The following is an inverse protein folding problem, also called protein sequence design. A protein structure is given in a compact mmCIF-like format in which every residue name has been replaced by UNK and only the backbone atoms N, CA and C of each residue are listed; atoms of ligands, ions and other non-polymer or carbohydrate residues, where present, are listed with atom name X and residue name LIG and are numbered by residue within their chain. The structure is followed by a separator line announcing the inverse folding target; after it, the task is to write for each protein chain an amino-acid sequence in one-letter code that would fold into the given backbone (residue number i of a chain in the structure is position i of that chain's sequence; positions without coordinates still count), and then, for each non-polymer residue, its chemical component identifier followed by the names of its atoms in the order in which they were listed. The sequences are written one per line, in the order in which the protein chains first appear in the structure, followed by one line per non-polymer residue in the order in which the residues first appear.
data_IF_408167168420
#
_entry.id   IF_408167168420
#
_cell.length_a   1.000
_cell.length_b   1.000
_cell.length_c   1.000
_cell.angle_alpha   90.00
_cell.angle_beta   90.00
_cell.angle_gamma   90.00
#
_symmetry.space_group_name_H-M   'P 1'
#
loop_
_entity.id
_entity.type
_entity.pdbx_description
1 polymer ?
#
# COMPACT_ATOMS: atom_id res chain seq x y z
N UNK A 1 3.01 3.61 17.11
CA UNK A 1 2.64 4.80 17.06
C UNK A 1 1.71 5.94 17.78
N UNK A 2 2.29 7.16 18.29
CA UNK A 2 1.84 8.21 19.37
C UNK A 2 0.86 8.71 18.76
N UNK A 3 0.20 8.20 17.77
CA UNK A 3 -1.62 8.75 17.10
C UNK A 3 -2.92 8.00 18.07
N UNK A 4 -3.13 7.89 19.57
CA UNK A 4 -4.12 7.49 20.02
C UNK A 4 -5.40 8.13 19.68
N UNK A 5 -6.25 7.18 19.55
CA UNK A 5 -7.40 7.62 18.05
C UNK A 5 -8.59 7.18 19.28
N UNK A 6 -9.79 7.61 19.74
CA UNK A 6 -11.04 7.33 20.05
C UNK A 6 -12.63 7.32 19.52
N UNK A 7 -13.37 6.66 19.27
CA UNK A 7 -14.48 6.89 18.11
C UNK A 7 -15.07 6.12 18.94
N UNK A 8 -16.90 7.04 19.01
CA UNK A 8 -17.69 5.71 19.26
C UNK A 8 -18.06 5.69 20.83
N UNK A 9 -18.70 4.61 21.47
CA UNK A 9 -18.81 4.72 22.51
C UNK A 9 -17.77 3.65 23.52
N UNK A 10 -17.04 4.25 24.67
CA UNK A 10 -15.91 3.44 25.33
C UNK A 10 -15.95 3.92 26.68
N UNK A 11 -15.31 2.98 27.22
CA UNK A 11 -15.50 2.70 28.73
C UNK A 11 -14.39 3.93 29.60
N UNK A 12 -14.57 4.38 30.83
CA UNK A 12 -13.60 5.04 30.96
C UNK A 12 -12.18 4.30 31.48
N UNK A 13 -12.31 3.04 31.56
CA UNK A 13 -11.61 2.07 32.42
C UNK A 13 -11.38 0.77 30.86
N UNK A 14 -10.26 0.70 30.14
CA UNK A 14 -10.29 -1.02 30.34
C UNK A 14 -10.52 -2.35 30.45
N UNK A 15 -10.91 -3.24 29.89
CA UNK A 15 -11.51 -4.41 30.91
C UNK A 15 -12.45 -4.12 31.88
N UNK A 16 -13.61 -3.19 32.13
CA UNK A 16 -14.25 -2.93 32.75
C UNK A 16 -16.11 -3.36 32.22
N UNK A 17 -16.59 -3.51 33.07
CA UNK A 17 -18.20 -3.64 32.38
C UNK A 17 -18.61 -2.31 31.63
N UNK A 18 -18.99 -2.56 30.19
CA UNK A 18 -18.99 -1.99 29.43
C UNK A 18 -20.96 -2.26 28.67
N UNK A 19 -21.72 -1.34 29.21
CA UNK A 19 -22.89 -2.19 28.93
C UNK A 19 -23.99 -1.19 27.87
N UNK A 20 -24.72 -1.67 27.13
CA UNK A 20 -26.25 -0.73 26.42
C UNK A 20 -26.61 -0.24 27.65
N UNK A 21 -27.73 0.70 26.59
CA UNK A 21 -28.78 1.24 27.53
C UNK A 21 -30.11 -0.14 28.32
N UNK A 22 -30.02 -1.09 27.49
CA UNK A 22 -30.62 -2.49 28.13
C UNK A 22 -30.02 -3.57 29.03
N UNK A 23 -28.53 -3.09 29.49
CA UNK A 23 -28.20 -3.40 30.40
C UNK A 23 -27.07 -5.03 29.70
N UNK A 24 -27.17 -4.99 28.52
CA UNK A 24 -26.38 -5.99 28.60
C UNK A 24 -24.75 -6.01 28.21
N UNK A 25 -24.04 -6.80 28.40
CA UNK A 25 -22.22 -6.24 27.95
C UNK A 25 -22.01 -6.26 26.58
N UNK A 26 -21.61 -5.42 26.11
CA UNK A 26 -20.92 -5.23 25.10
C UNK A 26 -19.60 -6.37 24.98
N UNK A 27 -18.92 -6.73 24.35
CA UNK A 27 -18.05 -7.75 24.08
C UNK A 27 -16.56 -6.83 23.81
N UNK A 28 -15.46 -6.79 24.48
CA UNK A 28 -14.60 -6.26 24.21
C UNK A 28 -12.90 -7.26 23.86
N UNK A 29 -12.79 -6.77 22.43
CA UNK A 29 -11.80 -7.42 21.68
C UNK A 29 -10.45 -6.89 21.82
N UNK A 30 -9.33 -6.77 22.40
CA UNK A 30 -7.75 -6.61 21.88
C UNK A 30 -7.31 -6.89 20.64
N UNK A 31 -7.30 -6.21 19.95
CA UNK A 31 -6.25 -6.26 18.77
C UNK A 31 -5.10 -5.51 18.84
N UNK A 32 -4.10 -6.33 18.78
CA UNK A 32 -2.70 -6.23 19.52
C UNK A 32 -1.05 -6.69 18.49
N UNK A 33 -0.40 -5.89 18.22
CA UNK A 33 0.95 -6.37 17.61
C UNK A 33 1.74 -7.17 18.21
N UNK A 34 2.77 -7.99 17.77
CA UNK A 34 3.46 -8.87 18.47
C UNK A 34 3.72 -9.54 19.87
N UNK A 35 2.05 -9.76 20.02
CA UNK A 35 1.90 -10.53 21.11
C UNK A 35 1.82 -9.27 22.35
N UNK A 36 1.13 -8.27 22.44
CA UNK A 36 1.05 -7.11 23.89
C UNK A 36 2.32 -6.78 23.75
N UNK A 37 3.16 -6.50 23.05
CA UNK A 37 4.10 -5.54 23.14
C UNK A 37 4.12 -4.01 22.02
N UNK A 38 3.52 -4.19 20.96
CA UNK A 38 3.34 -3.19 20.62
C UNK A 38 2.44 -2.43 20.27
N UNK A 39 1.71 -1.50 19.45
CA UNK A 39 0.33 -1.16 19.02
C UNK A 39 -0.97 -1.80 19.04
N UNK A 40 -1.64 -1.32 19.49
CA UNK A 40 -3.02 -2.39 20.09
C UNK A 40 -4.40 -0.94 20.02
N UNK A 41 -5.76 -1.87 19.57
CA UNK A 41 -6.41 -1.20 20.06
C UNK A 41 -7.96 -1.95 20.46
N UNK A 42 -8.29 -1.17 21.23
CA UNK A 42 -9.81 -2.23 21.74
C UNK A 42 -10.68 -1.85 21.11
N UNK A 43 -11.49 -3.13 20.91
CA UNK A 43 -13.07 -2.55 20.31
C UNK A 43 -13.95 -3.04 20.93
N UNK A 44 -15.20 -2.90 20.94
CA UNK A 44 -16.60 -2.93 22.03
C UNK A 44 -17.38 -3.20 21.01
N UNK A 45 -18.03 -4.77 20.69
CA UNK A 45 -19.20 -5.34 19.77
C UNK A 45 -19.68 -5.32 20.46
N UNK A 46 -20.95 -5.18 19.61
CA UNK A 46 -22.80 -6.36 20.29
C UNK A 46 -22.60 -7.42 20.26
N UNK A 47 -22.02 -8.22 19.20
CA UNK A 47 -21.77 -9.44 19.31
C UNK A 47 -20.41 -9.94 19.25
N UNK A 48 -20.59 -11.75 19.45
CA UNK A 48 -19.29 -12.15 19.96
C UNK A 48 -18.31 -12.07 18.83
N UNK A 49 -16.85 -11.39 18.73
CA UNK A 49 -16.31 -11.53 17.48
C UNK A 49 -15.49 -12.64 17.23
N UNK A 50 -15.32 -13.67 18.50
CA UNK A 50 -14.72 -14.83 17.65
C UNK A 50 -15.57 -16.00 17.25
N UNK A 51 -17.17 -15.87 17.33
CA UNK A 51 -18.36 -16.38 16.28
C UNK A 51 -17.92 -17.32 15.06
N UNK A 52 -17.99 -18.31 14.60
CA UNK A 52 -17.71 -18.34 13.60
C UNK A 52 -18.53 -19.93 13.08
N UNK A 53 -20.08 -20.02 12.01
CA UNK A 53 -20.80 -20.60 12.14
C UNK A 53 -19.76 -21.77 10.96
N UNK A 54 -19.50 -21.31 10.08
CA UNK A 54 -18.72 -22.29 8.83
C UNK A 54 -17.73 -21.81 8.59
N UNK A 55 -16.73 -22.89 8.01
CA UNK A 55 -14.95 -22.54 7.50
C UNK A 55 -15.14 -23.22 6.24
N UNK A 56 -14.52 -22.75 5.26
CA UNK A 56 -14.28 -23.57 4.06
C UNK A 56 -13.16 -22.81 3.56
N UNK A 57 -12.42 -23.86 2.55
CA UNK A 57 -11.61 -22.87 1.61
C UNK A 57 -12.07 -22.48 0.97
N UNK A 58 -11.46 -21.42 0.45
CA UNK A 58 -11.39 -20.34 0.06
C UNK A 58 -9.98 -20.14 -1.14
N UNK A 59 -10.23 -20.58 -2.23
CA UNK A 59 -9.34 -20.75 -3.77
C UNK A 59 -8.70 -19.27 -4.22
N UNK A 60 -7.60 -18.70 -3.21
CA UNK A 60 -7.20 -17.56 -3.59
C UNK A 60 -6.93 -17.69 -5.20
N UNK A 61 -6.46 -15.85 -6.04
CA UNK A 61 -5.83 -15.75 -7.55
C UNK A 61 -4.68 -16.40 -7.43
N UNK A 62 -4.47 -16.33 -8.56
CA UNK A 62 -2.24 -17.25 -8.55
C UNK A 62 -1.66 -16.43 -7.64
N UNK A 63 -0.85 -16.94 -6.74
CA UNK A 63 0.31 -16.25 -5.94
C UNK A 63 1.74 -17.07 -6.42
N UNK A 64 1.48 -17.34 -7.31
CA UNK A 64 2.77 -17.71 -7.97
C UNK A 64 3.92 -16.80 -8.71
N UNK A 65 4.97 -17.16 -8.16
CA UNK A 65 6.53 -16.22 -8.16
C UNK A 65 7.54 -17.27 -9.07
N UNK A 66 7.80 -16.44 -9.99
CA UNK A 66 8.58 -16.76 -11.00
C UNK A 66 10.01 -16.10 -10.84
N UNK A 67 11.22 -16.39 -10.45
CA UNK A 67 12.87 -15.75 -10.65
C UNK A 67 12.90 -15.02 -11.75
N UNK A 68 13.32 -13.92 -11.71
CA UNK A 68 13.78 -13.11 -12.35
C UNK A 68 15.57 -13.96 -13.70
N UNK A 69 15.32 -14.46 -14.38
CA UNK A 69 16.40 -15.75 -14.48
C UNK A 69 16.05 -15.69 -16.18
N UNK A 70 16.70 -15.33 -16.94
CA UNK A 70 18.09 -14.61 -16.67
C UNK A 70 17.83 -13.01 -16.40
N UNK A 71 18.57 -12.84 -15.41
CA UNK A 71 18.61 -10.93 -15.00
C UNK A 71 18.45 -10.22 -15.58
N UNK A 72 17.44 -9.30 -15.77
CA UNK A 72 16.94 -8.58 -17.08
C UNK A 72 16.25 -8.00 -15.82
N UNK A 73 16.54 -5.75 -16.21
CA UNK A 73 15.63 -4.82 -15.65
C UNK A 73 14.32 -5.17 -16.39
N UNK A 74 13.09 -4.84 -16.03
CA UNK A 74 11.93 -5.13 -16.67
C UNK A 74 11.13 -3.65 -16.54
N UNK A 75 10.37 -3.75 -17.55
CA UNK A 75 9.29 -2.81 -17.98
C UNK A 75 8.09 -3.21 -17.89
N UNK A 76 7.19 -3.33 -17.26
CA UNK A 76 5.29 -3.79 -16.98
C UNK A 76 4.99 -2.58 -16.78
N UNK A 77 3.51 -2.71 -17.93
CA UNK A 77 2.74 -2.05 -18.70
C UNK A 77 1.48 -2.70 -17.62
N UNK A 78 0.82 -1.95 -16.06
CA UNK A 78 0.06 -2.29 -15.43
C UNK A 78 -1.03 -2.17 -16.14
N UNK A 79 -1.68 -0.94 -16.68
CA UNK A 79 -2.75 -0.90 -17.52
C UNK A 79 -3.42 -1.91 -18.54
N UNK A 80 -2.16 -2.61 -19.07
CA UNK A 80 -2.87 -3.62 -20.03
C UNK A 80 -3.28 -4.78 -19.16
N UNK A 81 -3.06 -4.64 -17.61
CA UNK A 81 -3.50 -5.75 -17.27
C UNK A 81 -4.76 -6.03 -17.32
N UNK A 82 -6.10 -5.07 -17.65
CA UNK A 82 -7.05 -5.45 -17.16
C UNK A 82 -8.07 -4.11 -18.31
N UNK A 83 -8.04 -5.10 -19.31
CA UNK A 83 -9.12 -4.21 -20.51
C UNK A 83 -10.59 -3.82 -19.72
N UNK A 84 -10.62 -2.33 -20.47
CA UNK A 84 -12.16 -1.73 -19.90
C UNK A 84 -13.12 -2.94 -19.40
N UNK A 85 -13.62 -3.60 -20.29
CA UNK A 85 -14.51 -4.56 -20.63
C UNK A 85 -14.42 -5.68 -19.46
N UNK A 86 -13.35 -5.82 -18.40
CA UNK A 86 -13.47 -6.48 -17.28
C UNK A 86 -13.75 -5.65 -16.21
N UNK A 87 -13.79 -3.93 -15.95
CA UNK A 87 -13.81 -3.35 -14.72
C UNK A 87 -14.97 -3.84 -13.92
N UNK A 88 -15.83 -3.83 -14.71
CA UNK A 88 -17.68 -4.57 -14.20
C UNK A 88 -17.45 -5.20 -13.51
N UNK A 89 -16.85 -6.29 -13.92
CA UNK A 89 -16.50 -7.62 -13.30
C UNK A 89 -15.06 -7.89 -12.10
N UNK A 90 -14.52 -7.06 -11.43
CA UNK A 90 -12.97 -7.02 -10.74
C UNK A 90 -13.51 -6.22 -9.63
N UNK A 91 -13.09 -6.78 -8.09
CA UNK A 91 -12.90 -6.24 -7.16
C UNK A 91 -11.39 -5.82 -6.46
N UNK A 92 -11.29 -5.03 -5.85
CA UNK A 92 -10.40 -4.41 -5.63
C UNK A 92 -9.41 -5.46 -4.13
N UNK A 93 -10.23 -6.81 -3.92
CA UNK A 93 -9.83 -8.21 -3.25
C UNK A 93 -9.97 -8.74 -3.95
N UNK A 94 -10.45 -9.29 -4.73
CA UNK A 94 -10.22 -10.50 -5.53
C UNK A 94 -10.01 -10.94 -6.83
N UNK A 95 -10.10 -9.44 -7.38
CA UNK A 95 -9.56 -9.06 -8.59
C UNK A 95 -8.39 -8.97 -8.37
N UNK A 96 -7.50 -8.28 -7.48
CA UNK A 96 -5.72 -8.25 -7.95
C UNK A 96 -4.94 -9.42 -8.68
N UNK A 97 -4.92 -8.94 -8.99
CA UNK A 97 -3.17 -9.48 -9.91
C UNK A 97 -1.75 -9.23 -8.99
N UNK A 98 -1.08 -10.61 -8.77
CA UNK A 98 0.11 -10.31 -8.41
C UNK A 98 1.18 -9.92 -9.20
N UNK A 99 1.97 -8.51 -9.09
CA UNK A 99 2.64 -7.99 -10.12
C UNK A 99 4.47 -8.35 -9.45
N UNK A 100 4.81 -7.99 -8.35
CA UNK A 100 6.09 -8.45 -8.13
C UNK A 100 5.92 -9.53 -6.49
N UNK A 101 6.76 -9.68 -6.19
CA UNK A 101 7.23 -10.55 -4.45
C UNK A 101 8.15 -11.29 -4.08
N UNK A 102 8.49 -11.09 -3.28
CA UNK A 102 9.06 -11.65 -2.64
C UNK A 102 8.94 -12.69 -1.03
N UNK A 103 9.81 -12.74 -0.10
CA UNK A 103 8.96 -13.60 1.26
C UNK A 103 8.64 -12.30 2.31
N UNK A 104 8.93 -10.91 2.13
CA UNK A 104 8.62 -9.48 2.57
C UNK A 104 7.92 -8.80 2.05
N UNK A 105 7.53 -8.87 0.86
CA UNK A 105 6.46 -8.12 0.57
C UNK A 105 6.19 -8.51 -0.94
N UNK A 106 4.57 -8.48 -1.12
CA UNK A 106 3.83 -8.40 -2.28
C UNK A 106 3.71 -7.61 -3.07
N UNK A 107 3.52 -7.08 -4.21
CA UNK A 107 2.34 -6.04 -5.03
C UNK A 107 1.81 -6.31 -5.65
N UNK A 108 0.65 -6.19 -5.58
CA UNK A 108 -0.50 -6.43 -6.84
C UNK A 108 -0.96 -5.07 -7.30
N UNK A 109 -1.70 -5.61 -8.57
CA UNK A 109 -2.53 -4.04 -8.67
C UNK A 109 -4.17 -4.70 -9.56
N UNK A 110 -4.79 -3.45 -9.23
CA UNK A 110 -5.89 -4.24 -9.64
C UNK A 110 -6.79 -2.54 -9.99
N UNK A 111 -8.15 -3.09 -11.40
CA UNK A 111 -8.91 -1.91 -11.41
C UNK A 111 -10.47 -2.76 -11.38
N UNK A 112 -10.90 -1.75 -10.96
CA UNK A 112 -12.54 -2.06 -10.35
C UNK A 112 -13.31 -1.38 -10.29
N UNK A 113 -14.95 -1.47 -10.56
CA UNK A 113 -16.01 -0.86 -10.33
C UNK A 113 -16.82 -1.66 -9.21
N UNK A 114 -16.35 -2.99 -9.22
CA UNK A 114 -17.69 -3.61 -8.36
C UNK A 114 -16.96 -3.41 -6.88
N UNK A 115 -17.75 -3.53 -5.78
CA UNK A 115 -17.78 -3.91 -4.38
C UNK A 115 -16.63 -5.17 -4.15
N UNK A 116 -15.75 -4.78 -2.93
CA UNK A 116 -15.27 -5.76 -2.99
C UNK A 116 -16.22 -6.92 -1.59
N UNK A 117 -16.19 -8.06 -1.80
CA UNK A 117 -16.40 -9.13 -0.79
C UNK A 117 -16.14 -8.56 0.45
N UNK A 118 -16.23 -8.53 1.82
CA UNK A 118 -16.19 -8.67 3.48
C UNK A 118 -14.69 -9.74 3.27
N UNK A 119 -13.79 -8.72 3.84
CA UNK A 119 -11.98 -9.16 3.29
C UNK A 119 -11.24 -9.05 4.81
N UNK A 120 -10.75 -9.83 5.24
CA UNK A 120 -9.26 -9.52 6.42
C UNK A 120 -8.03 -10.26 5.83
N UNK A 121 -7.51 -9.20 6.04
CA UNK A 121 -5.78 -10.27 5.58
C UNK A 121 -4.24 -9.81 6.86
N UNK A 122 -4.74 -11.30 7.07
CA UNK A 122 -4.27 -12.44 8.38
C UNK A 122 -2.25 -12.59 7.85
N UNK A 123 -2.01 -12.16 6.50
CA UNK A 123 -0.75 -12.36 6.17
C UNK A 123 0.18 -11.17 6.42
N UNK A 124 -0.46 -10.11 6.62
CA UNK A 124 0.24 -9.09 6.92
C UNK A 124 -0.47 -7.68 6.72
N UNK A 125 0.38 -6.83 7.07
CA UNK A 125 -0.76 -5.27 6.57
C UNK A 125 -0.53 -4.99 5.07
N UNK A 126 -1.27 -4.03 4.54
CA UNK A 126 -1.75 -3.73 3.65
C UNK A 126 -1.60 -2.19 3.17
N UNK A 127 -0.99 -1.49 2.86
CA UNK A 127 -0.74 -0.30 2.17
C UNK A 127 -1.34 0.15 0.56
N UNK A 128 -2.29 0.40 0.57
CA UNK A 128 -3.32 0.80 -0.71
C UNK A 128 -2.51 2.13 -1.49
N UNK A 129 -2.07 1.94 -2.39
CA UNK A 129 -1.72 3.42 -2.93
C UNK A 129 -3.12 3.67 -4.06
N UNK A 130 -3.48 4.56 -4.15
CA UNK A 130 -4.97 4.71 -5.06
C UNK A 130 -4.46 5.93 -6.23
N UNK A 131 -4.40 5.27 -7.23
CA UNK A 131 -3.93 5.80 -8.34
C UNK A 131 -5.11 6.63 -9.51
N UNK A 132 -6.33 5.83 -9.28
CA UNK A 132 -7.23 6.95 -9.26
C UNK A 132 -8.73 6.72 -9.22
N UNK A 133 -9.72 7.17 -9.24
CA UNK A 133 -11.16 7.10 -8.86
C UNK A 133 -10.99 7.21 -7.64
N UNK A 134 -12.14 7.08 -6.65
CA UNK A 134 -12.60 7.19 -5.56
C UNK A 134 -13.53 5.93 -4.59
N UNK A 135 -13.31 5.98 -3.81
CA UNK A 135 -13.85 4.37 -3.20
C UNK A 135 -14.48 5.11 -1.22
N UNK A 136 -15.16 4.17 -0.62
CA UNK A 136 -15.16 4.40 0.64
C UNK A 136 -14.98 2.74 0.67
N UNK A 137 -14.18 2.95 1.92
CA UNK A 137 -13.39 2.05 2.52
C UNK A 137 -14.21 1.53 3.83
N UNK A 138 -14.66 0.60 4.30
CA UNK A 138 -15.43 0.19 5.37
C UNK A 138 -14.89 -0.83 6.09
N UNK A 139 -14.61 -0.48 7.63
CA UNK A 139 -13.94 -1.77 8.24
C UNK A 139 -14.57 -1.76 9.86
N UNK A 140 -14.13 -2.37 9.98
CA UNK A 140 -14.35 -2.49 11.20
C UNK A 140 -14.42 -1.43 12.72
N UNK A 141 -13.44 -0.88 11.98
CA UNK A 141 -13.05 0.29 12.74
C UNK A 141 -14.18 1.43 12.09
N UNK A 142 -14.42 1.56 11.45
CA UNK A 142 -15.41 2.52 10.69
C UNK A 142 -14.99 2.57 8.95
N UNK A 143 -15.54 4.16 8.47
CA UNK A 143 -15.26 4.56 7.40
C UNK A 143 -13.89 5.38 6.95
N UNK A 144 -13.95 4.93 5.71
CA UNK A 144 -12.72 6.02 5.04
C UNK A 144 -13.25 6.34 3.79
N UNK A 145 -13.32 8.27 3.31
CA UNK A 145 -13.52 8.08 2.03
C UNK A 145 -11.96 8.46 1.44
N UNK A 146 -11.49 7.84 0.22
CA UNK A 146 -10.66 7.57 -0.44
C UNK A 146 -10.60 8.15 -1.65
N UNK A 147 -9.65 9.26 -2.32
CA UNK A 147 -9.74 9.75 -3.62
C UNK A 147 -8.31 9.45 -4.16
N UNK A 148 -7.94 10.04 -5.32
CA UNK A 148 -6.85 9.49 -5.86
C UNK A 148 -5.82 10.56 -5.66
N UNK A 149 -4.26 9.44 -5.33
CA UNK A 149 -3.49 9.94 -4.67
C UNK A 149 -3.34 9.83 -2.98
N UNK A 150 -4.39 8.97 -2.52
CA UNK A 150 -4.18 8.58 -1.18
C UNK A 150 -3.53 7.05 -1.25
N UNK A 151 -3.12 7.21 -0.28
CA UNK A 151 -2.52 5.68 0.23
C UNK A 151 -3.49 5.44 1.38
N UNK A 152 -4.00 3.69 1.69
CA UNK A 152 -4.58 3.68 2.49
C UNK A 152 -4.19 2.34 3.52
N UNK A 153 -3.49 2.57 4.75
CA UNK A 153 -2.93 2.03 5.61
C UNK A 153 -4.24 0.70 6.25
N UNK A 154 -4.09 -0.26 5.84
CA UNK A 154 -4.82 -1.80 6.53
C UNK A 154 -4.23 -2.47 7.55
N UNK A 155 -4.10 -2.32 8.30
CA UNK A 155 -3.04 -2.98 9.35
C UNK A 155 -3.78 -4.79 9.33
N UNK A 156 -3.06 -5.42 9.71
CA UNK A 156 -3.22 -6.85 9.54
C UNK A 156 -4.32 -6.93 10.29
N UNK A 157 -5.60 -7.94 9.79
CA UNK A 157 -6.67 -8.58 10.38
C UNK A 157 -7.56 -7.69 10.39
N UNK A 158 -7.47 -6.38 10.17
CA UNK A 158 -8.69 -5.72 10.06
C UNK A 158 -9.54 -6.07 8.98
N UNK A 159 -10.92 -6.49 9.29
CA UNK A 159 -12.03 -6.66 8.29
C UNK A 159 -12.42 -5.25 7.73
N UNK A 160 -12.15 -5.25 6.10
CA UNK A 160 -12.92 -4.35 5.12
C UNK A 160 -13.16 -4.39 4.02
N UNK A 161 -14.39 -3.42 3.55
CA UNK A 161 -14.72 -3.76 2.02
C UNK A 161 -14.30 -2.26 1.55
N UNK A 162 -14.25 -2.55 0.27
CA UNK A 162 -13.94 -1.43 -0.64
C UNK A 162 -15.16 -1.52 -1.45
N UNK A 163 -15.70 -0.22 -1.42
CA UNK A 163 -16.99 0.06 -2.59
C UNK A 163 -16.38 1.58 -3.28
N UNK A 164 -16.41 1.04 -4.54
CA UNK A 164 -15.80 2.48 -5.66
C UNK A 164 -17.04 3.00 -6.09
N UNK A 165 -17.28 4.39 -5.29
CA UNK A 165 -17.84 5.52 -5.69
C UNK A 165 -18.05 6.67 -6.48
N UNK A 166 -17.07 6.92 -7.75
CA UNK A 166 -17.05 7.57 -8.84
C UNK A 166 -16.88 6.96 -9.81
N UNK A 167 -17.20 8.03 -11.01
CA UNK A 167 -17.14 7.23 -12.60
C UNK A 167 -15.98 6.56 -13.21
N UNK A 168 -14.94 7.14 -12.60
CA UNK A 168 -13.41 6.15 -12.92
C UNK A 168 -13.63 5.19 -12.06
N UNK A 169 -12.86 4.14 -13.19
CA UNK A 169 -12.94 3.00 -11.59
C UNK A 169 -11.59 3.40 -10.96
N UNK A 170 -11.56 2.24 -10.01
CA UNK A 170 -10.83 2.26 -8.91
C UNK A 170 -9.79 1.58 -9.20
N UNK A 171 -8.56 2.24 -9.73
CA UNK A 171 -7.00 1.44 -9.95
C UNK A 171 -6.51 1.92 -8.28
N UNK A 172 -6.10 0.40 -7.60
CA UNK A 172 -5.23 0.11 -6.66
C UNK A 172 -3.95 -0.35 -6.80
N UNK A 173 -2.77 0.43 -6.17
CA UNK A 173 -1.56 -0.38 -6.06
C UNK A 173 -1.26 -0.94 -4.74
N UNK A 174 -1.43 -2.00 -4.34
CA UNK A 174 -1.37 -2.73 -3.47
C UNK A 174 -0.29 -3.58 -2.79
N UNK A 175 0.06 -2.55 -1.82
CA UNK A 175 1.70 -3.06 -1.27
C UNK A 175 1.29 -4.01 0.04
N UNK A 176 1.47 -5.14 0.17
CA UNK A 176 0.84 -6.20 0.85
C UNK A 176 2.29 -6.88 1.39
N UNK A 177 2.97 -6.73 3.02
CA UNK A 177 3.57 -6.63 3.84
C UNK A 177 3.66 -7.83 4.30
N UNK A 178 4.87 -8.39 4.66
CA UNK A 178 4.69 -9.65 5.63
C UNK A 178 4.83 -9.13 7.26
N UNK A 179 5.19 -7.70 7.49
CA UNK A 179 5.31 -7.02 8.45
C UNK A 179 4.64 -6.13 8.54
N UNK A 180 4.39 -4.94 9.68
CA UNK A 180 3.92 -3.89 9.96
C UNK A 180 4.64 -2.68 9.39
N UNK A 181 3.95 -2.01 8.59
CA UNK A 181 4.57 -0.87 7.87
C UNK A 181 4.44 0.11 8.97
N UNK A 182 5.38 1.24 8.93
CA UNK A 182 5.33 2.38 9.99
C UNK A 182 6.19 3.52 8.82
N UNK A 183 6.15 4.43 10.11
CA UNK A 183 7.23 5.94 9.37
C UNK A 183 8.60 5.76 9.94
N UNK A 184 9.37 5.85 8.67
CA UNK A 184 10.59 5.66 8.93
C UNK A 184 10.96 5.90 10.39
N UNK A 185 12.24 4.97 10.90
CA UNK A 185 13.02 5.48 12.15
C UNK A 185 13.22 7.08 12.46
N UNK A 186 14.00 6.65 11.04
CA UNK A 186 14.67 8.52 11.32
C UNK A 186 13.83 9.68 11.24
N UNK A 187 12.70 9.25 10.93
CA UNK A 187 11.06 10.56 11.17
C UNK A 187 10.91 10.59 12.43
N UNK A 188 10.62 9.48 13.36
CA UNK A 188 10.04 9.49 14.15
C UNK A 188 11.50 9.79 15.44
N UNK A 189 10.84 9.88 16.69
CA UNK A 189 11.02 10.34 18.33
C UNK A 189 11.24 9.16 18.60
N UNK A 190 12.02 8.64 19.77
CA UNK A 190 12.32 7.79 20.81
C UNK A 190 10.51 7.40 21.00
N UNK A 191 10.25 8.35 21.54
CA UNK A 191 8.51 7.91 21.57
C UNK A 191 7.15 7.73 20.11
N UNK A 192 7.41 7.77 19.43
CA UNK A 192 6.50 7.79 17.86
C UNK A 192 6.24 8.83 18.10
N UNK A 193 6.64 10.09 18.11
CA UNK A 193 6.12 11.28 17.38
C UNK A 193 7.01 11.75 16.39
N UNK A 194 6.04 11.86 15.19
CA UNK A 194 7.15 12.47 14.14
C UNK A 194 7.67 13.81 14.08
N UNK A 195 9.11 13.86 13.38
CA UNK A 195 9.99 15.14 13.61
C UNK A 195 9.69 16.01 13.10
N UNK A 196 10.37 17.26 13.40
CA UNK A 196 10.05 18.57 12.48
C UNK A 196 10.62 18.24 11.24
N UNK A 197 11.75 17.33 10.76
CA UNK A 197 12.49 17.34 9.43
C UNK A 197 11.66 16.25 9.11
N UNK A 198 10.49 15.69 9.31
CA UNK A 198 9.62 14.43 8.76
C UNK A 198 8.95 15.17 7.26
N UNK A 199 8.76 14.21 6.25
CA UNK A 199 8.08 15.06 5.30
C UNK A 199 6.21 15.14 5.14
N UNK A 200 6.25 15.03 6.19
CA UNK A 200 4.63 14.72 6.68
C UNK A 200 4.77 15.07 8.35
N UNK A 201 3.31 15.19 8.61
CA UNK A 201 2.87 15.06 10.12
C UNK A 201 1.92 14.31 10.34
N UNK A 202 1.30 14.59 12.01
CA UNK A 202 0.02 13.48 12.02
C UNK A 202 -1.06 14.14 11.82
N UNK A 203 -0.91 15.37 11.05
CA UNK A 203 -2.38 16.12 11.10
C UNK A 203 -2.86 15.69 9.42
N UNK A 204 -1.72 15.09 9.17
CA UNK A 204 -2.12 14.32 7.07
C UNK A 204 -2.36 12.88 7.42
N UNK A 205 -2.28 12.37 8.58
CA UNK A 205 -3.38 11.13 8.86
C UNK A 205 -4.12 11.01 9.09
N UNK A 206 -5.40 10.65 8.58
CA UNK A 206 -6.87 10.80 8.49
C UNK A 206 -7.69 9.60 8.91
N UNK A 207 -7.84 8.98 10.12
CA UNK A 207 -8.84 7.76 9.82
C UNK A 207 -10.10 7.76 9.91
N UNK A 208 -10.73 6.73 10.09
CA UNK A 208 -12.54 6.80 10.58
C UNK A 208 -12.97 7.69 11.30
N UNK A 209 -13.83 8.63 10.92
CA UNK A 209 -14.97 9.35 11.66
C UNK A 209 -16.08 8.74 12.36
N UNK A 210 -16.90 7.90 12.08
CA UNK A 210 -17.52 7.42 12.33
C UNK A 210 -17.55 5.76 13.08
N UNK A 211 -18.64 5.05 13.51
CA UNK A 211 -18.89 3.35 13.61
C UNK A 211 -19.98 3.10 12.42
N UNK A 212 -19.94 1.77 11.99
CA UNK A 212 -20.85 1.45 10.80
C UNK A 212 -22.01 0.63 11.02
N UNK A 213 -22.25 0.20 12.57
CA UNK A 213 -23.20 -0.72 13.04
C UNK A 213 -23.97 -1.39 12.11
N UNK A 214 -23.82 -2.12 11.38
CA UNK A 214 -24.34 -2.88 10.47
C UNK A 214 -25.19 -4.18 10.95
N UNK A 215 -26.56 -4.58 11.31
CA UNK A 215 -27.50 -5.68 11.34
C UNK A 215 -27.57 -6.78 10.55
N UNK A 216 -27.14 -7.60 10.03
CA UNK A 216 -27.10 -8.95 9.12
C UNK A 216 -26.31 -10.26 9.51
N UNK A 217 -27.20 -11.28 9.33
CA UNK A 217 -26.58 -12.43 9.89
C UNK A 217 -26.29 -13.11 9.35
N UNK A 218 -25.32 -14.48 9.43
CA UNK A 218 -24.94 -15.07 8.18
C UNK A 218 -23.71 -14.56 6.93
N UNK A 219 -23.16 -13.89 7.39
CA UNK A 219 -21.76 -12.65 6.67
C UNK A 219 -20.98 -13.66 6.49
N UNK A 220 -20.88 -13.77 5.35
CA UNK A 220 -18.94 -13.98 4.47
C UNK A 220 -18.19 -13.36 4.57
N UNK A 221 -17.04 -13.71 5.06
CA UNK A 221 -15.92 -12.81 5.24
C UNK A 221 -14.54 -13.88 4.65
N UNK A 222 -14.14 -13.38 3.63
CA UNK A 222 -12.82 -13.83 3.29
C UNK A 222 -11.80 -13.58 4.09
N UNK A 223 -10.56 -14.44 4.31
CA UNK A 223 -9.44 -14.54 5.08
C UNK A 223 -8.03 -14.98 4.47
N UNK A 224 -7.86 -14.51 3.99
CA UNK A 224 -6.28 -14.78 3.41
C UNK A 224 -5.30 -14.62 4.66
N UNK A 225 -4.50 -15.95 5.09
CA UNK A 225 -3.53 -16.06 5.56
C UNK A 225 -2.49 -17.21 5.09
N UNK A 226 -1.60 -17.58 6.31
CA UNK A 226 -0.31 -18.39 5.72
C UNK A 226 -0.48 -19.69 6.26
N UNK A 227 0.42 -20.73 6.18
CA UNK A 227 0.62 -21.77 6.54
C UNK A 227 2.17 -22.35 6.42
N UNK A 228 2.29 -23.40 7.19
CA UNK A 228 3.81 -24.16 6.54
C UNK A 228 4.10 -23.82 5.16
N UNK A 229 2.83 -24.21 4.33
CA UNK A 229 3.15 -24.48 2.75
C UNK A 229 3.10 -23.28 1.78
N UNK A 230 2.73 -22.11 2.46
CA UNK A 230 2.81 -20.75 1.58
C UNK A 230 1.47 -19.95 2.33
N UNK A 231 0.92 -19.20 0.48
CA UNK A 231 -0.31 -18.22 0.95
C UNK A 231 -1.19 -18.85 0.78
N UNK A 232 -2.15 -18.77 1.59
CA UNK A 232 -3.65 -19.73 1.23
C UNK A 232 -4.89 -18.79 1.85
N UNK A 233 -6.38 -18.94 1.19
CA UNK A 233 -7.30 -18.13 1.49
C UNK A 233 -8.75 -19.06 2.47
N UNK A 234 -9.48 -18.50 3.22
CA UNK A 234 -10.58 -19.52 3.92
C UNK A 234 -11.76 -18.59 4.12
N UNK A 235 -13.00 -18.92 3.68
CA UNK A 235 -13.87 -18.63 3.86
C UNK A 235 -14.40 -18.81 5.00
N UNK A 236 -15.08 -17.63 6.52
CA UNK A 236 -15.73 -17.92 7.20
C UNK A 236 -17.18 -17.77 6.78
N UNK A 237 -18.27 -18.04 7.28
CA UNK A 237 -19.71 -17.74 7.68
C UNK A 237 -19.58 -17.20 9.10
N UNK A 238 -19.78 -15.97 9.34
CA UNK A 238 -20.28 -14.85 10.97
C UNK A 238 -21.14 -14.92 10.96
N UNK A 239 -22.02 -15.40 12.75
CA UNK A 239 -23.50 -15.10 12.65
C UNK A 239 -23.50 -13.81 12.57
N UNK A 240 -23.07 -12.75 12.98
CA UNK A 240 -23.46 -11.56 12.54
C UNK A 240 -22.30 -10.70 11.89
N UNK A 241 -22.89 -9.52 11.22
CA UNK A 241 -21.97 -8.71 10.73
C UNK A 241 -20.75 -8.22 11.61
N UNK A 242 -19.76 -8.30 10.81
CA UNK A 242 -18.24 -7.75 11.52
C UNK A 242 -18.00 -6.28 12.04
N UNK A 243 -19.18 -5.43 11.32
CA UNK A 243 -19.32 -4.19 11.32
C UNK A 243 -20.70 -3.90 12.63
N UNK A 244 -19.72 -4.31 13.18
CA UNK A 244 -20.66 -4.14 15.14
C UNK A 244 -20.22 -3.20 15.93
N UNK A 245 -19.24 -2.81 15.86
CA UNK A 245 -18.35 -2.00 16.87
C UNK A 245 -19.00 -0.61 17.61
N UNK A 246 -19.12 -0.54 18.50
CA UNK A 246 -19.53 0.87 19.11
C UNK A 246 -19.07 1.49 19.53
N UNK A 247 -17.90 0.97 19.58
CA UNK A 247 -16.44 2.00 19.86
C UNK A 247 -15.23 1.48 19.77
N UNK A 248 -14.18 2.28 20.15
CA UNK A 248 -12.99 1.54 19.90
C UNK A 248 -11.63 2.86 20.63
N UNK A 249 -10.73 2.31 20.82
CA UNK A 249 -9.75 3.14 21.41
C UNK A 249 -8.47 2.70 21.19
N UNK A 250 -7.52 3.39 20.92
CA UNK A 250 -5.45 3.00 20.45
C UNK A 250 -5.40 3.33 19.41
N UNK A 251 -3.61 3.02 19.09
CA UNK A 251 -2.84 3.15 17.98
C UNK A 251 -2.84 1.91 17.08
N UNK A 252 -3.74 1.35 17.05
CA UNK A 252 -4.16 0.13 15.76
C UNK A 252 -5.43 0.41 15.13
N UNK A 253 -5.03 0.85 13.99
CA UNK A 253 -6.26 1.03 13.21
C UNK A 253 -5.85 1.39 11.98
N UNK A 254 -6.68 1.86 11.15
CA UNK A 254 -7.02 2.15 9.58
C UNK A 254 -6.70 3.40 9.76
N UNK A 255 -6.07 3.88 8.18
CA UNK A 255 -5.85 5.27 7.84
C UNK A 255 -5.81 5.67 6.48
N UNK A 256 -6.14 6.89 6.20
CA UNK A 256 -4.89 7.25 4.82
C UNK A 256 -4.38 8.30 4.76
N UNK A 257 -3.58 8.78 3.60
CA UNK A 257 -2.51 9.89 4.24
C UNK A 257 -2.54 9.79 2.35
N UNK A 258 -2.45 11.77 1.77
CA UNK A 258 -3.02 11.95 0.78
C UNK A 258 -1.11 11.69 0.39
N UNK A 259 -1.50 11.71 -1.03
CA UNK A 259 0.63 11.37 -1.29
C UNK A 259 1.05 12.90 -1.58
N UNK A 260 -0.39 14.02 -1.78
CA UNK A 260 -0.53 15.57 -1.99
C UNK A 260 0.22 16.22 -1.04
N UNK A 261 0.11 15.65 0.51
CA UNK A 261 -0.06 16.25 1.69
C UNK A 261 2.21 15.93 1.55
N UNK A 262 2.35 14.99 0.97
CA UNK A 262 4.19 14.56 1.42
C UNK A 262 4.97 16.18 0.65
N UNK A 263 5.72 16.98 1.88
CA UNK A 263 6.93 17.85 1.17
C UNK A 263 8.10 17.05 1.21
N UNK A 264 8.40 17.56 -0.26
CA UNK A 264 9.67 16.80 -1.15
C UNK A 264 10.79 17.50 -0.14
N UNK A 265 11.56 16.45 0.40
CA UNK A 265 13.13 17.12 0.97
C UNK A 265 13.93 17.36 -0.53
N UNK A 266 14.22 18.94 -0.37
CA UNK A 266 15.40 18.92 -1.66
C UNK A 266 16.40 20.03 -1.05
N UNK A 267 17.81 19.15 -1.78
CA UNK A 267 19.14 19.84 -1.58
C UNK A 267 19.43 20.73 -2.40
N UNK A 268 20.86 21.19 -2.24
CA UNK A 268 21.89 21.90 -3.12
C UNK A 268 22.00 21.13 -4.15
N UNK A 269 22.46 19.85 -4.35
CA UNK A 269 23.27 18.69 -4.98
C UNK A 269 22.19 17.40 -5.15
N UNK A 270 22.01 16.94 -5.83
CA UNK A 270 21.12 15.69 -5.72
C UNK A 270 20.96 14.72 -5.08
N UNK A 271 20.01 14.63 -3.96
CA UNK A 271 19.51 13.73 -3.15
C UNK A 271 19.01 12.38 -3.38
N UNK A 272 19.91 11.45 -2.43
CA UNK A 272 19.90 10.12 -2.73
C UNK A 272 18.45 9.42 -2.38
N UNK A 273 17.51 8.17 -3.03
CA UNK A 273 16.18 7.75 -2.61
C UNK A 273 15.25 7.92 -1.18
N UNK A 274 16.61 7.63 -0.23
CA UNK A 274 16.07 7.66 1.29
C UNK A 274 15.48 9.26 1.23
N UNK A 275 15.85 10.67 0.51
CA UNK A 275 15.38 11.90 0.95
C UNK A 275 13.53 11.93 0.58
N UNK A 276 13.05 10.26 -0.27
CA UNK A 276 11.69 10.34 -0.73
C UNK A 276 11.15 9.63 -0.20
N UNK A 277 11.67 8.88 1.28
CA UNK A 277 10.98 7.77 1.48
C UNK A 277 9.53 8.07 2.76
N UNK A 278 8.81 7.23 2.47
CA UNK A 278 7.37 8.10 3.18
C UNK A 278 7.00 7.00 4.49
N UNK A 279 7.27 5.64 4.07
CA UNK A 279 6.95 4.36 5.08
C UNK A 279 8.15 3.29 4.32
N UNK A 280 8.67 2.20 5.76
CA UNK A 280 9.02 1.40 5.61
C UNK A 280 8.32 -0.06 6.53
N UNK A 281 9.01 -0.71 5.27
CA UNK A 281 8.26 -2.49 6.71
C UNK A 281 9.70 -3.54 6.66
N UNK A 282 10.17 -4.36 7.22
CA UNK A 282 11.15 -5.26 7.27
C UNK A 282 11.28 -5.58 5.70
N UNK A 283 12.49 -5.32 5.52
CA UNK A 283 13.49 -5.61 4.40
C UNK A 283 13.08 -4.86 2.87
N UNK A 284 12.21 -3.51 3.02
CA UNK A 284 11.78 -3.07 2.26
C UNK A 284 10.89 -1.23 3.04
N UNK A 285 11.49 -0.59 1.30
CA UNK A 285 10.86 0.89 1.76
C UNK A 285 9.85 1.34 0.69
N UNK A 286 9.09 2.98 1.19
CA UNK A 286 7.57 3.23 0.05
C UNK A 286 8.61 4.45 0.01
N UNK A 287 8.54 5.13 -1.53
CA UNK A 287 9.14 6.63 -1.64
C UNK A 287 8.46 7.02 -2.46
N UNK A 288 8.04 8.43 -1.95
CA UNK A 288 7.29 9.16 -2.95
C UNK A 288 8.12 9.99 -3.81
N UNK A 289 7.98 9.73 -5.11
CA UNK A 289 8.66 11.05 -5.83
C UNK A 289 7.51 12.08 -6.57
N UNK A 290 7.63 13.27 -6.14
CA UNK A 290 6.56 14.20 -5.66
C UNK A 290 7.37 15.39 -6.98
N UNK A 291 5.88 16.72 -7.22
CA UNK A 291 6.57 17.47 -8.01
C UNK A 291 7.40 18.47 -6.89
N UNK A 292 8.54 18.86 -7.57
CA UNK A 292 9.66 19.53 -6.51
C UNK A 292 10.97 20.47 -7.18
N UNK A 293 11.13 21.24 -6.59
CA UNK A 293 12.27 22.12 -6.82
C UNK A 293 13.30 21.01 -6.73
N UNK A 294 14.33 20.98 -7.93
CA UNK A 294 15.42 20.39 -7.98
C UNK A 294 16.77 21.35 -7.35
N UNK A 295 17.76 20.57 -7.78
CA UNK A 295 19.30 20.97 -7.53
C UNK A 295 19.43 22.18 -7.43
N UNK A 296 19.98 22.75 -6.80
CA UNK A 296 20.47 24.37 -6.89
C UNK A 296 21.83 25.02 -6.96
N UNK A 297 22.41 24.01 -7.13
CA UNK A 297 23.93 23.99 -7.44
C UNK A 297 23.99 24.98 -9.20
N UNK A 298 24.83 25.70 -9.35
CA UNK A 298 24.96 26.30 -10.56
C UNK A 298 25.26 25.09 -11.48
N UNK A 299 26.05 24.05 -10.96
CA UNK A 299 26.93 22.87 -11.85
C UNK A 299 26.15 21.39 -11.52
N UNK A 300 25.23 21.58 -10.86
CA UNK A 300 24.02 20.22 -10.51
C UNK A 300 24.01 19.52 -12.19
N UNK A 301 23.68 18.49 -11.62
CA UNK A 301 22.69 17.15 -12.23
C UNK A 301 21.93 16.98 -11.64
N UNK A 302 20.44 17.43 -12.33
CA UNK A 302 19.43 17.06 -11.69
C UNK A 302 18.85 15.99 -11.90
N UNK A 303 19.04 15.03 -12.89
CA UNK A 303 18.40 13.66 -12.76
C UNK A 303 19.63 12.65 -12.19
N UNK A 304 18.93 11.37 -11.65
CA UNK A 304 19.74 10.51 -11.20
C UNK A 304 21.03 10.00 -11.68
N UNK A 305 22.19 9.38 -10.67
CA UNK A 305 23.35 8.95 -11.30
C UNK A 305 23.18 7.72 -12.19
N UNK A 306 24.04 6.88 -12.83
CA UNK A 306 24.14 6.06 -12.67
C UNK A 306 24.69 5.28 -11.56
N UNK A 307 24.21 4.22 -11.38
CA UNK A 307 24.34 3.43 -10.33
C UNK A 307 23.85 2.15 -10.23
N UNK A 308 24.82 1.23 -9.20
CA UNK A 308 24.27 -0.06 -8.95
C UNK A 308 24.29 -0.26 -7.62
N UNK A 309 22.72 -0.80 -7.14
CA UNK A 309 22.62 -0.83 -6.04
C UNK A 309 23.21 -2.22 -5.51
N UNK A 310 23.32 -2.47 -5.37
CA UNK A 310 24.38 -3.92 -4.50
C UNK A 310 23.51 -5.02 -4.05
N UNK A 311 22.55 -4.20 -3.03
CA UNK A 311 21.98 -4.85 -2.25
C UNK A 311 20.29 -5.04 -2.30
N UNK A 312 19.94 -4.20 -3.27
CA UNK A 312 18.26 -3.84 -3.48
C UNK A 312 17.99 -4.17 -4.99
N UNK A 313 16.73 -4.45 -4.81
CA UNK A 313 16.09 -4.80 -6.12
C UNK A 313 15.58 -3.02 -6.03
N UNK A 314 15.13 -2.70 -7.26
CA UNK A 314 14.56 -0.97 -7.18
C UNK A 314 13.24 -0.89 -7.78
N UNK A 315 12.09 -0.73 -7.50
CA UNK A 315 10.88 -0.61 -8.49
C UNK A 315 9.89 0.64 -8.08
N UNK A 316 10.07 0.99 -9.43
CA UNK A 316 9.42 2.39 -10.07
C UNK A 316 7.79 2.52 -10.59
N UNK A 317 6.70 2.52 -9.44
CA UNK A 317 4.98 2.84 -10.40
C UNK A 317 4.78 4.27 -10.87
N UNK A 318 5.41 4.41 -11.93
CA UNK A 318 4.70 5.89 -12.63
C UNK A 318 3.37 6.08 -12.90
N UNK A 319 2.83 7.10 -11.82
CA UNK A 319 1.52 7.82 -11.61
C UNK A 319 0.87 8.84 -12.15
N UNK A 320 2.11 9.71 -11.88
CA UNK A 320 1.63 10.86 -12.63
C UNK A 320 2.13 11.87 -13.06
N UNK A 321 2.13 13.33 -13.27
CA UNK A 321 2.89 14.34 -13.92
C UNK A 321 3.80 13.52 -14.94
N UNK A 322 5.15 14.92 -15.63
CA UNK A 322 5.61 14.88 -16.83
C UNK A 322 7.34 13.60 -16.86
N UNK A 323 7.57 12.60 -17.24
CA UNK A 323 8.92 12.04 -16.72
C UNK A 323 9.26 12.68 -18.00
N UNK A 324 10.10 13.62 -18.19
CA UNK A 324 10.84 14.16 -19.56
C UNK A 324 12.30 13.42 -19.28
N UNK A 325 12.53 12.73 -17.94
CA UNK A 325 13.88 12.03 -17.98
C UNK A 325 14.16 10.94 -18.41
N UNK A 326 12.56 10.25 -18.78
CA UNK A 326 12.54 8.45 -19.57
C UNK A 326 11.79 8.66 -21.19
N UNK A 327 11.61 10.11 -21.64
CA UNK A 327 11.40 10.07 -22.93
C UNK A 327 12.47 9.03 -23.92
N UNK A 328 11.27 8.07 -24.61
CA UNK A 328 11.78 7.55 -25.55
C UNK A 328 11.68 6.23 -25.02
N UNK A 329 11.83 5.69 -23.41
CA UNK A 329 11.98 4.44 -22.70
C UNK A 329 10.71 3.96 -23.17
N UNK A 330 9.95 4.07 -23.41
CA UNK A 330 8.37 3.50 -23.45
C UNK A 330 7.58 3.59 -21.99
N UNK A 331 8.27 3.86 -21.09
CA UNK A 331 7.70 4.10 -19.64
C UNK A 331 6.80 5.46 -19.94
N UNK A 332 5.22 4.98 -19.36
CA UNK A 332 4.38 6.26 -19.48
C UNK A 332 3.88 6.15 -17.49
N UNK A 333 2.17 6.35 -17.86
CA UNK A 333 1.53 6.00 -16.69
C UNK A 333 0.99 4.71 -16.69
N UNK A 334 0.83 4.43 -15.47
CA UNK A 334 0.51 2.88 -15.30
C UNK A 334 2.09 1.72 -15.13
N UNK A 335 3.17 2.67 -15.52
CA UNK A 335 4.31 1.58 -16.08
C UNK A 335 4.82 1.25 -14.36
N UNK A 336 5.47 0.29 -14.68
CA UNK A 336 6.86 -0.27 -13.62
C UNK A 336 7.86 -0.74 -14.27
N UNK A 337 8.81 0.31 -13.53
CA UNK A 337 10.41 -0.52 -13.73
C UNK A 337 11.22 -0.96 -12.93
N UNK A 338 11.43 -2.32 -12.77
CA UNK A 338 12.44 -3.09 -11.93
C UNK A 338 13.27 -3.17 -12.47
N UNK A 339 14.43 -2.58 -11.44
CA UNK A 339 15.80 -2.67 -11.71
C UNK A 339 16.79 -3.38 -10.75
N UNK A 340 16.83 -5.00 -11.11
CA UNK A 340 17.57 -5.50 -10.05
C UNK A 340 18.44 -5.58 -9.65
N UNK A 341 18.59 -5.67 -8.49
CA UNK A 341 19.93 -5.84 -7.58
C UNK A 341 21.29 -6.12 -8.80
N UNK A 342 22.68 -5.49 -8.31
CA UNK A 342 23.56 -5.97 -9.22
C UNK A 342 23.53 -5.99 -10.77
N UNK A 343 22.44 -5.15 -11.31
CA UNK A 343 22.56 -4.18 -12.72
C UNK A 343 22.83 -2.87 -12.24
N UNK A 344 23.77 -2.03 -13.38
CA UNK A 344 23.82 -0.68 -13.34
C UNK A 344 22.81 -0.27 -13.98
N UNK A 345 21.85 0.56 -13.90
CA UNK A 345 21.27 1.66 -14.12
C UNK A 345 21.23 3.20 -14.10
N UNK A 346 20.19 3.80 -14.60
CA UNK A 346 20.10 5.16 -14.26
C UNK A 346 19.31 5.63 -15.81
N UNK A 347 19.54 7.19 -15.70
CA UNK A 347 18.74 7.96 -16.88
C UNK A 347 19.25 7.44 -17.85
N UNK A 348 18.18 7.38 -18.75
CA UNK A 348 18.18 7.03 -20.66
C UNK A 348 18.97 7.70 -21.40
N UNK A 349 19.60 7.71 -21.82
CA UNK A 349 20.85 8.02 -23.40
C UNK A 349 20.73 9.66 -23.36
N UNK A 350 21.37 10.48 -23.05
CA UNK A 350 21.48 11.84 -23.17
C UNK A 350 19.87 12.35 -22.25
N UNK A 351 19.62 11.89 -21.66
CA UNK A 351 18.94 12.44 -20.53
C UNK A 351 19.36 13.26 -19.28
N UNK A 352 20.86 12.90 -19.38
CA UNK A 352 21.91 13.82 -18.65
C UNK A 352 22.19 14.87 -19.09
N UNK A 353 22.76 15.07 -20.08
CA UNK A 353 22.84 16.42 -20.83
C UNK A 353 21.49 17.45 -20.81
N UNK A 354 20.15 16.80 -21.48
CA UNK A 354 19.19 17.25 -21.24
C UNK A 354 18.58 17.90 -19.83
N UNK A 355 19.17 17.59 -18.59
CA UNK A 355 18.58 17.89 -17.83
C UNK A 355 19.25 19.44 -17.16
N UNK A 356 20.76 19.37 -18.02
CA UNK A 356 21.16 20.10 -17.17
C UNK A 356 20.61 21.77 -17.25
N UNK A 357 20.27 22.41 -16.09
CA UNK A 357 19.79 24.23 -15.85
C UNK A 357 18.30 23.45 -15.44
N UNK A 358 17.69 22.48 -15.30
CA UNK A 358 16.58 22.44 -14.73
C UNK A 358 16.24 22.74 -13.41
N UNK A 359 15.37 23.38 -13.06
CA UNK A 359 14.99 23.52 -11.83
C UNK A 359 13.60 23.32 -11.04
N UNK A 360 12.74 23.04 -11.23
CA UNK A 360 11.67 21.52 -11.20
C UNK A 360 11.44 20.66 -11.85
N UNK A 361 11.30 19.31 -11.09
CA UNK A 361 10.55 18.57 -12.24
C UNK A 361 8.73 17.97 -11.14
N UNK A 362 8.11 18.14 -12.78
CA UNK A 362 6.84 17.47 -12.09
C UNK A 362 6.33 15.94 -12.32
N UNK A 363 7.03 15.15 -11.27
CA UNK A 363 7.13 13.90 -11.10
C UNK A 363 5.99 13.59 -9.97
N UNK A 364 5.39 12.41 -11.11
CA UNK A 364 4.61 11.59 -9.55
C UNK A 364 5.10 9.96 -9.74
N UNK A 365 5.35 9.61 -8.97
CA UNK A 365 6.05 8.11 -8.57
C UNK A 365 5.86 7.53 -6.91
N UNK A 366 5.51 6.46 -7.25
CA UNK A 366 5.59 5.23 -6.31
C UNK A 366 6.95 4.28 -6.44
N UNK A 367 7.67 4.54 -5.48
CA UNK A 367 8.82 3.44 -5.48
C UNK A 367 8.93 2.52 -4.00
N UNK A 368 8.69 1.18 -4.53
CA UNK A 368 9.14 0.34 -3.71
C UNK A 368 10.48 -0.31 -3.65
N UNK A 369 11.40 -0.16 -2.80
CA UNK A 369 12.68 -0.68 -2.91
C UNK A 369 12.77 -2.12 -2.28
N UNK A 370 13.05 -2.98 -2.45
CA UNK A 370 13.49 -4.53 -1.15
C UNK A 370 14.98 -4.61 -0.98
N UNK A 371 15.14 -5.14 -0.23
CA UNK A 371 16.54 -5.66 0.22
C UNK A 371 16.12 -6.94 -0.10
N UNK A 372 15.28 -7.87 -0.11
CA UNK A 372 15.29 -9.37 -1.19
C UNK A 372 14.92 -9.55 -2.65
N UNK A 373 15.93 -10.20 -3.69
CA UNK A 373 15.60 -9.93 -4.94
C UNK A 373 13.99 -10.01 -5.14
N UNK A 374 13.54 -9.72 -5.78
CA UNK A 374 12.03 -9.78 -6.73
C UNK A 374 11.59 -10.63 -7.90
N UNK A 375 10.96 -11.65 -7.24
CA UNK A 375 10.53 -12.51 -8.18
C UNK A 375 8.74 -12.28 -8.92
N UNK A 376 9.20 -12.19 -10.37
CA UNK A 376 7.95 -11.56 -11.11
C UNK A 376 6.46 -12.86 -10.74
N UNK A 377 5.32 -12.36 -10.54
CA UNK A 377 3.90 -12.60 -10.43
C UNK A 377 3.32 -12.61 -11.85
N UNK A 378 2.02 -13.08 -11.85
CA UNK A 378 1.78 -13.57 -13.30
C UNK A 378 1.38 -12.54 -14.04
N UNK A 379 1.01 -11.01 -13.15
CA UNK A 379 0.72 -9.64 -13.94
C UNK A 379 1.95 -9.20 -14.21
N UNK A 380 2.92 -9.76 -13.90
CA UNK A 380 4.59 -8.96 -14.47
C UNK A 380 4.36 -9.68 -15.75
N UNK A 381 4.93 -10.74 -15.83
CA UNK A 381 4.75 -11.97 -16.62
C UNK A 381 3.93 -11.50 -17.94
N UNK A 382 2.91 -11.30 -18.01
CA UNK A 382 1.69 -10.71 -19.05
C UNK A 382 1.91 -9.20 -19.54
N UNK A 383 2.40 -8.74 -18.39
CA UNK A 383 3.03 -7.04 -19.13
C UNK A 383 4.26 -6.57 -19.17
N UNK A 384 4.98 -7.51 -19.08
CA UNK A 384 6.57 -7.19 -19.27
C UNK A 384 6.70 -7.03 -21.34
N UNK A 385 7.62 -5.93 -21.22
CA UNK A 385 7.69 -5.65 -23.04
C UNK A 385 8.55 -6.52 -23.49
N UNK A 386 9.30 -7.08 -22.91
CA UNK A 386 10.57 -8.20 -23.22
C UNK A 386 12.08 -7.55 -23.92
N UNK A 387 11.56 -6.11 -24.04
CA UNK A 387 12.84 -5.02 -24.81
C UNK A 387 13.58 -4.18 -24.08
N UNK A 388 12.85 -4.08 -22.95
CA UNK A 388 13.18 -2.47 -21.73
C UNK A 388 14.67 -2.65 -21.66
N UNK A 389 15.53 -4.15 -20.89
CA UNK A 389 16.96 -4.32 -21.38
C UNK A 389 17.65 -3.84 -21.62
N UNK A 390 17.26 -3.67 -23.21
CA UNK A 390 17.70 -3.20 -24.19
C UNK A 390 17.93 -1.80 -24.89
N UNK A 391 16.61 -0.64 -24.05
CA UNK A 391 16.93 0.37 -23.99
C UNK A 391 17.87 1.59 -24.64
N UNK A 392 18.96 1.88 -22.93
CA UNK A 392 20.10 1.85 -23.52
C UNK A 392 20.86 1.77 -24.38
N UNK A 393 20.86 0.40 -25.32
CA UNK A 393 21.98 0.31 -26.44
C UNK A 393 21.14 0.23 -27.95
N UNK A 394 20.03 1.00 -27.77
CA UNK A 394 18.71 1.50 -29.24
C UNK A 394 19.49 2.08 -30.06
N UNK A 395 20.86 2.83 -29.69
CA UNK A 395 21.81 3.73 -30.88
C UNK A 395 23.23 3.24 -31.20
N UNK A 396 23.34 1.70 -30.48
CA UNK A 396 24.62 1.14 -31.28
C UNK A 396 24.72 1.13 -32.84
#
# INVERSE_FOLDING_TARGET
MAHYRSLGHVPPKRHTQHRDPEGNLYYEELMGEEGFSSDSALLYHRHIPSAIVESTEWVLPDQTLTPNHPLRPVHLRLHDLFPEDSWDETDVVTGRRLVLGNADVRIHYAVARRTSPLYKNAYGDEMVYVESGTARVETVFGALEVESGDYVMIPTSTVSRWIPTGDEPLRAYVIESFSHIEPPKRFRSRFGQLLENAPYCERDIHGPTETLLVDETDVEVLVKHRTSRGVVGTRFVVPHHPFDVVGWDGCLYPWKFSVHDYEPLTGRIHQPPPAHQAFEGHNFVICNFVPRKVDYHPLAVPVPYYHSNVDSDEVMFYCGGDYEARKGSGIGQGSISLHPGGHAHGPQPGAMERSLGAEFFDELAVMVDTFRPLELGEGAIATDDGTYYQSWARNR
#
